data_IF_753754905623
#
_entry.id   IF_753754905623
#
_cell.length_a   1.000
_cell.length_b   1.000
_cell.length_c   1.000
_cell.angle_alpha   90.00
_cell.angle_beta   90.00
_cell.angle_gamma   90.00
#
_symmetry.space_group_name_H-M   'P 1'
#
loop_
_entity.id
_entity.type
_entity.pdbx_description
1 polymer ?
#
# COMPACT_ATOMS: atom_id res chain seq x y z
N UNK A 1 10.14 -0.36 -5.27
CA UNK A 1 10.43 0.35 -3.57
C UNK A 1 10.13 -1.13 -2.78
N UNK A 2 11.00 -1.43 -1.74
CA UNK A 2 10.55 -2.58 -1.48
C UNK A 2 9.70 -2.80 -0.17
N UNK A 3 8.48 -2.97 -0.97
CA UNK A 3 7.41 -3.28 0.14
C UNK A 3 7.25 -4.18 1.11
N UNK A 4 8.63 -4.54 1.50
CA UNK A 4 8.27 -5.13 2.97
C UNK A 4 9.00 -4.39 4.00
N UNK A 5 9.25 -3.31 3.82
CA UNK A 5 9.97 -2.26 4.65
C UNK A 5 9.34 -0.91 4.51
N UNK A 6 8.29 -0.28 5.16
CA UNK A 6 7.64 0.93 4.94
C UNK A 6 8.34 1.72 5.95
N UNK A 7 8.61 2.81 4.91
CA UNK A 7 9.24 3.73 6.10
C UNK A 7 8.59 5.08 5.80
N UNK A 8 7.17 5.53 6.51
CA UNK A 8 6.24 5.92 6.40
C UNK A 8 6.22 7.92 6.26
N UNK A 9 7.45 7.92 7.25
CA UNK A 9 8.20 9.57 7.47
C UNK A 9 8.12 10.11 5.80
N UNK A 10 9.47 9.03 5.32
CA UNK A 10 10.17 9.56 4.28
C UNK A 10 9.41 9.53 3.12
N UNK A 11 8.37 8.45 3.15
CA UNK A 11 7.02 8.41 1.97
C UNK A 11 6.68 9.55 1.51
N UNK A 12 5.69 10.45 2.89
CA UNK A 12 4.69 11.62 3.24
C UNK A 12 5.90 12.51 2.81
N UNK A 13 7.23 12.77 3.19
CA UNK A 13 7.74 13.73 2.76
C UNK A 13 8.14 13.74 1.18
N UNK A 14 8.86 12.62 1.35
CA UNK A 14 8.45 12.18 -0.90
C UNK A 14 6.98 12.94 -1.18
N UNK A 15 6.07 12.52 -1.01
CA UNK A 15 4.82 12.96 -1.40
C UNK A 15 4.44 14.57 -1.36
N UNK A 16 4.86 15.17 -0.32
CA UNK A 16 5.08 16.74 0.09
C UNK A 16 5.60 17.22 -1.14
N UNK A 17 7.35 16.59 -1.59
CA UNK A 17 7.69 17.50 -2.65
C UNK A 17 6.92 17.78 -3.80
N UNK A 18 6.69 16.34 -3.91
CA UNK A 18 5.72 16.41 -5.17
C UNK A 18 4.79 16.94 -5.44
N UNK A 19 4.05 17.04 -4.49
CA UNK A 19 2.98 18.10 -4.57
C UNK A 19 3.30 19.82 -4.36
N UNK A 20 4.48 19.99 -3.95
CA UNK A 20 5.14 21.27 -3.56
C UNK A 20 3.87 22.04 -2.45
N UNK A 21 3.80 21.18 -1.34
CA UNK A 21 2.63 21.61 -0.31
C UNK A 21 3.58 22.43 0.71
N UNK A 22 3.18 23.78 0.82
CA UNK A 22 4.02 24.58 1.72
C UNK A 22 3.89 24.19 3.16
N UNK A 23 5.30 23.71 3.76
CA UNK A 23 5.29 24.13 5.27
C UNK A 23 3.86 24.75 6.03
N UNK A 24 4.10 25.79 5.89
CA UNK A 24 3.35 26.86 6.66
C UNK A 24 2.23 26.05 6.67
N UNK A 25 1.63 25.49 5.23
CA UNK A 25 -0.24 24.70 5.36
C UNK A 25 -0.01 24.29 6.27
N UNK A 26 0.81 23.02 6.45
CA UNK A 26 1.11 21.24 6.54
C UNK A 26 0.84 21.67 8.32
N UNK A 27 2.07 22.80 9.06
CA UNK A 27 1.80 23.18 10.53
C UNK A 27 0.59 23.90 10.80
N UNK A 28 0.05 24.71 10.12
CA UNK A 28 -1.53 25.16 10.12
C UNK A 28 -2.66 23.84 10.33
N UNK A 29 -2.47 22.63 9.03
CA UNK A 29 -3.61 21.57 9.29
C UNK A 29 -3.14 21.02 10.74
N UNK A 30 -2.17 20.72 10.95
CA UNK A 30 -1.79 19.53 12.15
C UNK A 30 -1.36 20.72 13.64
N UNK A 31 -1.40 22.18 13.42
CA UNK A 31 -1.39 22.80 14.84
C UNK A 31 -0.41 22.38 15.38
N UNK A 32 1.13 22.18 14.49
CA UNK A 32 2.70 21.84 14.61
C UNK A 32 3.40 22.65 14.40
N UNK A 33 4.82 22.73 15.07
CA UNK A 33 6.07 23.11 14.05
C UNK A 33 6.30 22.84 13.15
N UNK A 34 7.71 23.36 12.69
CA UNK A 34 8.10 23.10 11.51
C UNK A 34 9.15 21.74 11.74
N UNK A 35 9.96 21.43 13.14
CA UNK A 35 10.29 20.69 13.74
C UNK A 35 9.80 19.30 14.06
N UNK A 36 8.46 19.48 14.91
CA UNK A 36 7.39 18.35 14.49
C UNK A 36 7.55 17.96 13.00
N UNK A 37 7.04 18.55 12.21
CA UNK A 37 6.83 18.01 10.83
C UNK A 37 7.70 17.19 10.55
N UNK A 38 9.31 17.63 10.77
CA UNK A 38 10.54 17.33 10.25
C UNK A 38 10.70 15.99 11.05
N UNK A 39 10.39 15.73 12.27
CA UNK A 39 10.80 14.42 13.10
C UNK A 39 9.42 13.57 12.26
N UNK A 40 8.25 13.82 11.89
CA UNK A 40 7.42 13.25 11.04
C UNK A 40 7.70 12.33 10.22
N UNK A 41 8.53 13.34 8.87
CA UNK A 41 9.61 12.80 7.93
C UNK A 41 10.50 12.24 8.17
N UNK A 42 11.45 11.40 9.26
CA UNK A 42 12.30 10.78 9.77
C UNK A 42 12.00 9.57 10.52
N UNK A 43 10.45 9.32 10.56
CA UNK A 43 10.10 8.82 11.48
C UNK A 43 9.40 7.46 10.89
N UNK A 44 9.91 6.11 10.97
CA UNK A 44 9.55 4.78 10.53
C UNK A 44 7.69 4.68 10.17
N UNK A 45 7.09 4.90 11.28
CA UNK A 45 5.81 4.61 11.53
C UNK A 45 5.29 5.93 12.21
N UNK A 46 4.05 5.83 12.08
CA UNK A 46 3.21 7.25 12.70
C UNK A 46 1.83 6.48 13.34
N UNK A 47 1.72 7.10 14.16
CA UNK A 47 0.12 7.53 14.58
C UNK A 47 -1.30 7.16 13.31
N UNK A 48 -1.74 6.56 14.10
CA UNK A 48 -3.04 6.32 12.72
C UNK A 48 -3.63 7.29 12.34
N UNK A 49 -4.08 8.50 13.74
CA UNK A 49 -4.52 9.73 13.76
C UNK A 49 -3.73 10.63 12.39
N UNK A 50 -2.89 10.60 12.87
CA UNK A 50 -1.60 11.81 11.96
C UNK A 50 -1.31 11.25 10.85
N UNK A 51 -1.22 9.82 10.38
CA UNK A 51 -1.39 9.34 9.54
C UNK A 51 -2.67 10.01 7.99
N UNK A 52 -3.67 9.78 8.61
CA UNK A 52 -4.85 10.06 8.57
C UNK A 52 -5.06 11.41 7.55
N UNK A 53 -4.59 12.53 8.98
CA UNK A 53 -4.74 13.65 8.55
C UNK A 53 -3.74 14.04 7.40
N UNK A 54 -2.58 13.39 7.33
CA UNK A 54 -1.51 13.08 5.94
C UNK A 54 -1.98 12.59 5.00
N UNK A 55 -2.97 11.86 4.52
CA UNK A 55 -3.61 11.27 3.83
C UNK A 55 -4.30 12.04 3.14
N UNK A 56 -5.35 12.98 4.10
CA UNK A 56 -6.08 14.57 3.92
C UNK A 56 -5.51 15.21 3.03
N UNK A 57 -4.74 15.37 3.52
CA UNK A 57 -3.94 17.19 2.84
C UNK A 57 -3.07 17.15 1.60
N UNK A 58 -2.76 15.54 1.86
CA UNK A 58 -1.97 15.39 0.59
C UNK A 58 -2.71 14.24 -0.63
N UNK A 59 -4.51 14.38 -0.55
CA UNK A 59 -5.08 14.01 -0.80
C UNK A 59 -4.40 11.95 -1.37
N UNK A 60 -3.92 11.69 -0.48
CA UNK A 60 -3.37 10.03 -1.09
C UNK A 60 -3.54 8.97 0.15
N UNK A 61 -4.00 8.22 -0.09
CA UNK A 61 -3.67 6.53 0.18
C UNK A 61 -2.91 5.74 1.10
N UNK A 62 -2.66 6.77 2.41
CA UNK A 62 -0.89 5.84 2.93
C UNK A 62 -1.02 4.80 3.44
N UNK A 63 -2.73 4.37 3.78
CA UNK A 63 -2.78 2.88 4.16
C UNK A 63 -2.60 2.15 3.14
N UNK A 64 -2.99 2.08 1.92
CA UNK A 64 -2.61 1.21 0.93
C UNK A 64 -1.28 0.53 0.99
N UNK A 65 0.15 1.27 1.60
CA UNK A 65 1.38 0.59 2.07
C UNK A 65 1.33 -0.48 2.80
N UNK A 66 0.65 -0.05 3.96
CA UNK A 66 0.25 -1.28 4.72
C UNK A 66 -0.80 -2.19 4.36
N UNK A 67 -1.84 -2.04 4.20
CA UNK A 67 -2.55 -3.57 3.05
C UNK A 67 -1.94 -3.94 2.08
N UNK A 68 -1.40 -3.47 1.63
CA UNK A 68 -0.55 -4.09 0.45
C UNK A 68 0.52 -4.97 1.17
N UNK A 69 1.05 -4.50 2.31
CA UNK A 69 1.94 -5.29 3.24
C UNK A 69 1.50 -6.31 3.44
N UNK A 70 -0.19 -6.73 4.24
CA UNK A 70 -0.72 -7.88 4.88
C UNK A 70 -1.09 -8.54 3.44
N UNK A 71 -1.01 -8.23 2.12
CA UNK A 71 -2.12 -8.78 1.16
C UNK A 71 -0.66 -9.71 0.80
N UNK A 72 0.81 -9.09 0.52
CA UNK A 72 2.15 -9.96 0.13
C UNK A 72 2.55 -10.44 0.53
N UNK A 73 2.58 -9.86 2.33
CA UNK A 73 4.18 -10.91 3.18
C UNK A 73 2.82 -11.06 4.44
N UNK A 74 1.79 -11.05 4.77
CA UNK A 74 1.26 -12.49 5.31
C UNK A 74 0.88 -13.56 4.88
N UNK A 75 1.56 -14.72 5.86
CA UNK A 75 1.25 -16.13 5.20
C UNK A 75 -0.16 -16.12 5.51
N UNK A 76 -0.42 -16.93 4.53
CA UNK A 76 -1.46 -17.44 4.19
C UNK A 76 -1.96 -19.08 4.67
N UNK A 77 -2.48 -18.57 5.96
CA UNK A 77 -2.69 -19.79 7.46
C UNK A 77 -3.80 -20.83 6.43
N UNK A 78 -3.11 -21.93 6.54
CA UNK A 78 -4.30 -22.78 6.35
C UNK A 78 -5.58 -22.22 6.59
N UNK A 79 -5.90 -22.12 8.31
CA UNK A 79 -7.18 -21.89 8.95
C UNK A 79 -8.02 -20.66 7.76
N UNK A 80 -7.03 -19.87 7.30
CA UNK A 80 -8.11 -18.84 6.76
C UNK A 80 -8.83 -19.18 5.31
N UNK A 81 -8.11 -20.37 5.02
CA UNK A 81 -8.89 -21.26 3.18
C UNK A 81 -10.12 -21.79 4.05
N UNK A 82 -10.47 -22.25 5.50
CA UNK A 82 -11.28 -23.16 5.67
C UNK A 82 -12.40 -22.20 6.71
N UNK A 83 -12.12 -21.15 7.51
CA UNK A 83 -12.78 -20.24 8.11
C UNK A 83 -13.76 -19.29 7.15
N UNK A 84 -15.03 -20.11 6.59
CA UNK A 84 -16.43 -19.44 5.62
C UNK A 84 -16.09 -18.31 6.39
N UNK A 85 -16.58 -16.96 5.44
CA UNK A 85 -17.52 -15.89 5.95
C UNK A 85 -18.16 -16.70 7.29
N UNK A 86 -18.11 -15.91 8.45
CA UNK A 86 -18.86 -16.36 9.47
C UNK A 86 -20.27 -15.22 8.88
N UNK A 87 -21.03 -15.64 8.61
CA UNK A 87 -22.28 -14.67 8.19
C UNK A 87 -22.70 -13.46 9.48
N UNK A 88 -22.26 -13.67 10.55
CA UNK A 88 -22.99 -13.25 11.64
C UNK A 88 -21.71 -12.14 12.23
N UNK A 89 -20.74 -11.84 11.45
CA UNK A 89 -19.89 -10.43 12.11
C UNK A 89 -20.39 -9.00 11.90
N UNK A 90 -20.47 -8.31 12.64
CA UNK A 90 -20.62 -7.02 13.24
C UNK A 90 -19.61 -6.27 12.18
N UNK A 91 -18.25 -6.51 11.82
CA UNK A 91 -17.34 -6.41 11.48
C UNK A 91 -17.52 -5.87 10.07
N UNK A 92 -17.17 -4.86 8.91
CA UNK A 92 -16.83 -4.90 7.62
C UNK A 92 -16.65 -5.91 7.08
N UNK A 93 -16.76 -6.18 6.04
CA UNK A 93 -16.00 -7.43 5.30
C UNK A 93 -15.41 -6.67 4.42
N UNK A 94 -14.13 -6.65 4.12
CA UNK A 94 -12.82 -6.21 3.39
C UNK A 94 -12.65 -7.18 2.62
N UNK A 95 -12.15 -6.78 0.86
CA UNK A 95 -11.99 -7.98 -0.17
C UNK A 95 -9.82 -8.12 0.43
N UNK A 96 -9.92 -9.54 0.92
CA UNK A 96 -8.93 -9.96 0.62
C UNK A 96 -7.82 -9.48 -0.13
N UNK A 97 -8.21 -8.96 -1.02
CA UNK A 97 -6.77 -8.28 -2.17
C UNK A 97 -7.79 -7.17 -2.90
N UNK A 98 -6.54 -5.67 -2.39
CA UNK A 98 -6.99 -4.80 -3.10
C UNK A 98 -5.56 -4.18 -4.17
N UNK A 99 -5.83 -4.78 -5.02
CA UNK A 99 -4.74 -4.42 -6.40
C UNK A 99 -5.05 -3.41 -6.75
N UNK A 100 -3.91 -2.30 -6.32
CA UNK A 100 -3.86 -0.81 -6.96
C UNK A 100 -3.27 -1.23 -8.79
N UNK A 101 -3.81 -0.04 -9.35
CA UNK A 101 -2.98 -0.01 -11.35
C UNK A 101 -1.97 0.19 -11.08
N UNK A 102 -0.75 0.55 -10.07
CA UNK A 102 0.39 1.04 -9.54
C UNK A 102 1.09 -0.56 -9.82
N UNK A 103 0.46 -1.65 -8.63
CA UNK A 103 0.83 -2.57 -8.31
C UNK A 103 0.29 -3.60 -9.70
N UNK A 104 -0.79 -3.44 -10.21
CA UNK A 104 -0.85 -4.43 -11.77
C UNK A 104 0.12 -3.76 -12.74
N UNK A 105 0.86 -2.91 -12.58
CA UNK A 105 0.95 -2.05 -13.61
C UNK A 105 3.06 -2.62 -13.25
N UNK A 106 3.39 -1.95 -12.22
CA UNK A 106 4.48 -2.63 -11.85
C UNK A 106 4.81 -4.60 -11.89
N UNK A 107 3.85 -5.18 -11.87
CA UNK A 107 3.80 -7.14 -11.79
C UNK A 107 3.85 -7.57 -13.02
N UNK A 108 3.01 -6.26 -13.87
CA UNK A 108 3.05 -6.84 -15.80
C UNK A 108 4.11 -6.40 -16.08
N UNK A 109 5.28 -5.09 -15.76
CA UNK A 109 6.58 -4.43 -16.26
C UNK A 109 7.76 -5.64 -15.60
N UNK A 110 7.58 -6.26 -14.80
CA UNK A 110 8.56 -7.39 -13.96
C UNK A 110 8.36 -8.75 -14.80
N UNK A 111 7.15 -9.09 -15.49
CA UNK A 111 6.90 -10.23 -16.66
C UNK A 111 7.30 -9.83 -17.82
N UNK A 112 7.55 -8.58 -18.15
CA UNK A 112 7.46 -8.07 -19.71
C UNK A 112 9.00 -8.24 -19.84
N UNK A 113 9.15 -7.17 -19.09
CA UNK A 113 11.07 -7.37 -18.82
C UNK A 113 11.72 -8.52 -18.54
N UNK A 114 10.97 -10.02 -18.49
CA UNK A 114 11.69 -10.99 -18.16
C UNK A 114 12.48 -10.67 -16.79
N UNK A 115 12.11 -10.08 -15.30
CA UNK A 115 12.77 -10.23 -14.77
C UNK A 115 12.25 -11.22 -13.71
N UNK A 116 10.89 -11.10 -13.67
CA UNK A 116 10.17 -12.71 -13.03
C UNK A 116 9.37 -13.63 -14.05
N UNK A 117 9.55 -14.75 -13.88
CA UNK A 117 8.13 -15.02 -14.56
C UNK A 117 6.77 -15.38 -13.96
N UNK A 118 5.91 -15.49 -14.16
CA UNK A 118 4.60 -15.83 -14.04
C UNK A 118 4.51 -16.87 -12.78
N UNK A 119 4.97 -17.36 -12.79
CA UNK A 119 5.12 -18.61 -11.65
C UNK A 119 5.90 -18.06 -10.24
N UNK A 120 6.83 -17.54 -10.41
CA UNK A 120 7.34 -16.57 -9.43
C UNK A 120 6.66 -15.76 -8.98
N UNK A 121 5.97 -14.49 -9.74
CA UNK A 121 5.22 -13.83 -9.14
C UNK A 121 3.69 -14.23 -8.14
N UNK A 122 3.67 -15.26 -8.80
CA UNK A 122 2.21 -16.00 -8.31
C UNK A 122 3.12 -16.60 -6.85
N UNK A 123 4.15 -17.08 -6.67
CA UNK A 123 4.63 -17.88 -5.31
C UNK A 123 4.96 -16.43 -4.38
N UNK A 124 6.03 -15.55 -4.89
CA UNK A 124 6.31 -14.53 -4.10
C UNK A 124 6.03 -13.05 -3.67
N UNK A 125 4.88 -13.21 -4.53
CA UNK A 125 3.86 -12.19 -4.00
C UNK A 125 2.73 -12.96 -3.58
N UNK A 126 2.59 -13.93 -3.81
CA UNK A 126 1.08 -14.53 -3.53
C UNK A 126 -0.42 -14.34 -4.06
N UNK A 127 0.05 -13.84 -5.33
CA UNK A 127 -1.50 -13.46 -6.47
C UNK A 127 -1.75 -14.50 -6.55
N UNK A 128 -3.19 -14.52 -6.82
CA UNK A 128 -3.74 -15.99 -7.27
C UNK A 128 -3.51 -16.08 -8.94
N UNK A 129 -2.82 -17.36 -9.02
CA UNK A 129 -3.21 -17.70 -10.54
C UNK A 129 -4.57 -16.99 -11.72
N UNK A 130 -5.41 -17.15 -11.16
CA UNK A 130 -6.54 -16.59 -12.37
C UNK A 130 -6.64 -15.08 -11.88
N UNK A 131 -5.84 -14.36 -10.98
CA UNK A 131 -5.80 -13.01 -10.55
C UNK A 131 -4.75 -12.41 -11.68
N UNK A 132 -3.50 -12.81 -11.80
CA UNK A 132 -2.81 -12.67 -12.43
C UNK A 132 -2.65 -12.92 -14.01
N UNK A 133 -3.67 -14.02 -14.87
CA UNK A 133 -3.83 -14.09 -15.98
C UNK A 133 -5.02 -13.01 -16.48
N UNK A 134 -5.61 -12.91 -15.32
CA UNK A 134 -6.93 -11.54 -16.08
C UNK A 134 -6.49 -10.17 -15.97
N UNK A 135 -5.02 -9.95 -15.51
CA UNK A 135 -4.05 -8.70 -15.71
C UNK A 135 -3.70 -8.81 -16.71
N UNK A 136 -2.69 -10.04 -16.77
CA UNK A 136 -1.94 -10.01 -18.45
C UNK A 136 -2.98 -9.69 -19.57
N UNK A 137 -4.12 -10.49 -19.98
CA UNK A 137 -5.21 -10.55 -20.60
C UNK A 137 -5.91 -9.20 -20.62
N UNK A 138 -6.11 -8.17 -19.59
CA UNK A 138 -6.46 -6.96 -19.77
C UNK A 138 -5.77 -5.67 -20.47
N UNK A 139 -4.53 -6.18 -19.72
CA UNK A 139 -3.30 -5.11 -20.11
C UNK A 139 -2.42 -5.70 -21.76
N UNK A 140 -2.97 -6.79 -21.91
CA UNK A 140 -2.83 -7.13 -23.25
C UNK A 140 -3.00 -6.04 -24.32
N UNK A 141 -1.94 -5.02 -24.74
CA UNK A 141 -2.07 -4.81 -26.33
C UNK A 141 -2.31 -5.26 -27.40
#
# INVERSE_FOLDING_TARGET
MKFKNIHIGAMINKRVKECETPIPRICKFFNCTEEDISEMYTSKSLDTEILLKWSKILEYDFFRFYSQNLIFYSPASPDVKNKKNRPNSEMPYFRKNIYTKEVINFMLEMIESGKKTKSQVIREYNIPKTTLYKWIEKNKK
#
